data_IF_366538768584
#
_entry.id   IF_366538768584
#
_cell.length_a   1.000
_cell.length_b   1.000
_cell.length_c   1.000
_cell.angle_alpha   90.00
_cell.angle_beta   90.00
_cell.angle_gamma   90.00
#
_symmetry.space_group_name_H-M   'P 1'
#
loop_
_entity.id
_entity.type
_entity.pdbx_description
1 polymer ?
#
# COMPACT_ATOMS: atom_id res chain seq x y z
N UNK A 1 -6.87 -6.37 39.91
CA UNK A 1 -6.03 -6.18 41.03
C UNK A 1 -4.66 -5.34 39.92
N UNK A 2 -4.68 -3.75 40.69
CA UNK A 2 -3.97 -2.47 40.63
C UNK A 2 -2.51 -2.99 41.22
N UNK A 3 -1.29 -2.93 39.57
CA UNK A 3 -0.58 -2.96 40.42
C UNK A 3 0.59 -1.89 40.14
N UNK A 4 1.03 -1.17 41.46
CA UNK A 4 1.78 -0.15 41.93
C UNK A 4 3.06 -0.30 41.52
N UNK A 5 4.13 0.54 40.78
CA UNK A 5 5.20 0.40 40.26
C UNK A 5 5.97 1.79 41.38
N UNK A 6 7.17 1.30 42.15
CA UNK A 6 7.62 2.44 43.13
C UNK A 6 8.78 2.62 42.31
N UNK A 7 8.70 3.95 42.01
CA UNK A 7 10.31 4.55 41.48
C UNK A 7 11.57 4.79 42.65
N UNK A 8 12.69 4.28 42.44
CA UNK A 8 13.80 4.16 42.88
C UNK A 8 14.53 4.72 42.63
N UNK A 9 14.84 6.07 43.10
CA UNK A 9 15.90 7.29 42.78
C UNK A 9 17.30 7.07 43.33
N UNK A 10 18.25 6.61 42.50
CA UNK A 10 19.86 6.37 42.97
C UNK A 10 20.81 7.87 43.20
N UNK A 11 21.12 7.69 44.25
CA UNK A 11 21.97 8.62 44.62
C UNK A 11 23.54 8.91 43.81
N UNK A 12 23.81 10.22 43.32
CA UNK A 12 25.03 9.93 42.49
C UNK A 12 26.11 10.63 44.00
N UNK A 13 27.35 9.90 44.13
CA UNK A 13 28.26 10.26 45.29
C UNK A 13 29.60 10.42 44.24
N UNK A 14 29.76 11.88 43.76
CA UNK A 14 30.99 12.40 44.04
C UNK A 14 32.67 12.21 44.54
N UNK A 15 33.41 11.16 43.56
CA UNK A 15 34.93 11.39 44.53
C UNK A 15 36.05 12.10 43.59
N UNK A 16 36.12 13.13 44.16
CA UNK A 16 37.52 13.61 42.63
C UNK A 16 38.83 13.45 43.58
N UNK A 17 39.88 13.18 42.68
CA UNK A 17 41.43 13.44 43.20
C UNK A 17 42.01 13.89 42.19
N UNK A 18 42.62 14.77 41.89
CA UNK A 18 44.27 15.47 41.29
C UNK A 18 45.25 15.10 41.77
N UNK A 19 45.94 14.78 40.73
CA UNK A 19 47.34 15.81 41.19
C UNK A 19 48.24 15.47 39.56
N UNK A 20 48.30 15.61 38.42
CA UNK A 20 49.51 16.56 37.93
C UNK A 20 50.41 15.19 37.19
N UNK A 21 51.00 15.49 36.27
CA UNK A 21 52.13 15.10 35.67
C UNK A 21 52.03 15.28 33.96
N UNK A 22 52.46 16.07 33.61
CA UNK A 22 53.02 16.70 31.91
C UNK A 22 53.96 16.31 31.22
N UNK A 23 53.93 15.97 29.78
CA UNK A 23 54.77 15.79 28.83
C UNK A 23 53.84 15.29 27.89
N UNK A 24 54.37 16.70 27.06
CA UNK A 24 54.27 16.62 25.29
C UNK A 24 53.41 15.33 24.79
N UNK A 25 52.44 15.82 23.54
CA UNK A 25 52.16 14.90 22.44
C UNK A 25 50.76 15.26 22.05
N UNK A 26 50.95 15.96 20.54
CA UNK A 26 49.71 16.61 20.28
C UNK A 26 49.68 15.49 19.54
N UNK A 27 47.58 14.97 19.85
CA UNK A 27 47.03 14.07 19.15
C UNK A 27 46.31 14.50 17.77
N UNK A 28 46.87 14.35 16.94
CA UNK A 28 45.92 13.89 15.50
C UNK A 28 44.76 13.27 16.05
N UNK A 29 43.43 14.43 15.96
CA UNK A 29 41.87 14.02 16.07
C UNK A 29 41.94 12.85 15.01
N UNK A 30 42.19 11.14 15.42
CA UNK A 30 40.94 10.09 14.35
C UNK A 30 39.85 10.42 14.44
N UNK A 31 39.16 10.84 13.75
CA UNK A 31 37.67 10.27 13.81
C UNK A 31 37.33 9.34 13.90
N UNK A 32 37.25 8.80 15.33
CA UNK A 32 36.21 7.19 15.25
C UNK A 32 35.32 7.06 14.67
N UNK A 33 35.02 6.38 13.65
CA UNK A 33 34.08 6.00 12.85
C UNK A 33 33.14 5.26 14.50
N UNK A 34 32.06 5.70 14.46
CA UNK A 34 31.25 4.99 15.00
C UNK A 34 31.10 3.52 14.49
N UNK A 35 31.60 2.60 15.10
CA UNK A 35 31.28 1.02 14.49
C UNK A 35 29.96 0.72 14.34
N UNK A 36 28.79 1.43 13.74
CA UNK A 36 27.69 0.89 13.27
C UNK A 36 27.14 -0.56 12.65
N UNK A 37 27.56 -1.26 14.01
CA UNK A 37 27.42 -2.64 14.24
C UNK A 37 26.71 -3.61 12.87
N UNK A 38 27.31 -3.96 11.98
CA UNK A 38 27.55 -4.53 10.72
C UNK A 38 27.23 -5.93 11.19
N UNK A 39 25.84 -6.39 12.17
CA UNK A 39 25.54 -7.49 12.50
C UNK A 39 25.45 -8.56 11.46
N UNK A 40 26.01 -9.08 10.63
CA UNK A 40 25.82 -10.39 10.11
C UNK A 40 24.96 -11.51 10.38
N UNK A 41 24.15 -11.16 10.33
CA UNK A 41 22.62 -11.53 10.88
C UNK A 41 22.50 -12.41 9.62
N UNK A 42 21.55 -14.00 10.15
CA UNK A 42 21.84 -14.46 8.36
C UNK A 42 20.25 -14.13 8.60
N UNK A 43 19.76 -13.22 6.91
CA UNK A 43 18.65 -12.73 7.02
C UNK A 43 17.56 -14.03 6.50
N UNK A 44 16.74 -13.85 7.15
CA UNK A 44 15.48 -15.26 6.68
C UNK A 44 14.52 -14.54 6.39
N UNK A 45 13.65 -14.97 5.48
CA UNK A 45 12.35 -14.99 5.45
C UNK A 45 11.75 -14.81 6.85
N UNK A 46 10.53 -14.33 7.26
CA UNK A 46 9.62 -14.45 8.04
C UNK A 46 10.20 -13.78 9.12
N UNK A 47 10.73 -12.80 9.12
CA UNK A 47 11.01 -11.89 10.42
C UNK A 47 10.31 -10.72 10.94
N UNK A 48 10.00 -10.11 9.74
CA UNK A 48 9.27 -8.38 9.73
C UNK A 48 8.17 -8.86 10.18
N UNK A 49 8.01 -8.14 10.87
CA UNK A 49 6.00 -7.93 11.52
C UNK A 49 5.38 -6.67 10.67
N UNK A 50 4.07 -7.32 10.89
CA UNK A 50 3.20 -6.18 10.21
C UNK A 50 1.60 -6.36 10.56
N UNK A 51 0.74 -5.24 10.32
CA UNK A 51 -0.60 -5.39 10.51
C UNK A 51 -1.10 -5.26 9.50
N UNK A 52 -2.59 -5.12 9.48
CA UNK A 52 -3.35 -4.98 7.87
C UNK A 52 -4.31 -4.23 8.47
N UNK A 53 -5.17 -3.23 8.15
CA UNK A 53 -6.07 -2.51 8.21
C UNK A 53 -6.97 -1.95 6.84
N UNK A 54 -8.42 -2.50 6.85
CA UNK A 54 -9.16 -2.23 5.87
C UNK A 54 -10.24 -1.34 6.01
N UNK A 55 -10.10 -0.50 5.57
CA UNK A 55 -11.29 1.13 5.86
C UNK A 55 -12.32 0.71 5.02
N UNK A 56 -12.44 0.09 4.46
CA UNK A 56 -13.55 -0.11 3.68
C UNK A 56 -14.75 -1.04 4.32
N UNK A 57 -13.84 -2.15 5.04
CA UNK A 57 -14.84 -3.03 6.12
C UNK A 57 -14.66 -2.24 7.51
N UNK A 58 -13.93 -1.11 7.86
CA UNK A 58 -14.37 -0.43 9.08
C UNK A 58 -14.84 1.21 8.66
N UNK A 59 -15.76 1.12 7.89
CA UNK A 59 -16.29 2.10 7.12
C UNK A 59 -16.79 3.48 8.18
N UNK A 60 -17.46 2.98 9.07
CA UNK A 60 -17.41 4.19 10.30
C UNK A 60 -16.45 4.63 11.26
N UNK A 61 -15.45 3.74 11.38
CA UNK A 61 -13.75 4.02 12.04
C UNK A 61 -13.54 5.31 11.42
N UNK A 62 -13.36 5.06 9.79
CA UNK A 62 -13.18 5.54 8.62
C UNK A 62 -13.70 6.70 8.72
N UNK A 63 -14.75 6.95 8.58
CA UNK A 63 -15.96 8.19 8.42
C UNK A 63 -15.61 8.93 9.53
N UNK A 64 -15.99 8.72 10.86
CA UNK A 64 -15.35 9.31 12.11
C UNK A 64 -14.04 9.62 12.38
N UNK A 65 -13.20 9.48 11.92
CA UNK A 65 -11.95 9.56 11.80
C UNK A 65 -11.39 10.63 10.70
N UNK A 66 -12.02 10.73 9.59
CA UNK A 66 -11.73 11.76 8.20
C UNK A 66 -12.77 12.77 8.79
N UNK A 67 -14.00 12.88 9.77
CA UNK A 67 -15.06 13.92 10.18
C UNK A 67 -14.35 14.69 11.26
N UNK A 68 -13.44 14.15 11.97
CA UNK A 68 -13.13 14.83 13.45
C UNK A 68 -12.14 16.23 13.37
N UNK A 69 -12.52 16.47 13.50
CA UNK A 69 -12.13 18.30 13.90
C UNK A 69 -10.30 18.39 14.36
N UNK A 70 -9.84 17.09 14.98
CA UNK A 70 -9.29 17.27 15.93
C UNK A 70 -7.75 16.31 15.35
N UNK A 71 -8.07 15.64 15.02
CA UNK A 71 -7.05 14.29 14.15
C UNK A 71 -6.29 14.72 12.74
N UNK A 72 -6.77 15.01 11.36
CA UNK A 72 -6.53 15.40 10.34
C UNK A 72 -6.24 16.82 10.06
N UNK A 73 -5.23 17.59 9.62
CA UNK A 73 -5.25 18.51 8.77
C UNK A 73 -5.66 18.22 7.10
N UNK A 74 -5.70 19.51 7.04
CA UNK A 74 -6.29 19.50 5.49
C UNK A 74 -4.71 18.54 4.42
N UNK A 75 -3.64 18.93 4.77
CA UNK A 75 -2.80 18.46 4.10
C UNK A 75 -2.67 17.13 4.40
N UNK A 76 -2.97 16.03 5.47
CA UNK A 76 -3.00 15.24 5.28
C UNK A 76 -3.69 14.39 4.69
N UNK A 77 -4.59 14.96 3.92
CA UNK A 77 -5.85 13.73 3.47
C UNK A 77 -5.79 14.51 1.87
N UNK A 78 -4.43 14.80 1.78
CA UNK A 78 -3.90 14.58 -0.31
C UNK A 78 -5.52 15.44 -0.93
N UNK A 79 -5.86 16.06 -0.13
CA UNK A 79 -7.63 16.70 -1.12
C UNK A 79 -8.42 15.51 -1.86
N UNK A 80 -8.69 14.03 -0.72
CA UNK A 80 -9.02 12.67 -1.19
C UNK A 80 -10.64 13.49 -0.74
N UNK A 81 -12.10 12.90 -1.28
CA UNK A 81 -12.60 12.83 -0.63
C UNK A 81 -13.31 11.83 -0.88
N UNK A 82 -13.59 10.82 0.08
CA UNK A 82 -13.90 10.01 0.45
C UNK A 82 -15.95 9.81 0.87
N UNK A 83 -16.23 10.68 1.36
CA UNK A 83 -17.21 10.87 1.71
C UNK A 83 -18.93 10.13 1.17
N UNK A 84 -18.63 10.23 -0.10
CA UNK A 84 -19.32 9.94 -1.21
C UNK A 84 -19.24 9.11 -1.89
N UNK A 85 -19.36 7.81 -1.06
CA UNK A 85 -18.92 6.23 -1.25
C UNK A 85 -20.43 5.43 -1.70
N UNK A 86 -20.23 4.86 -2.66
CA UNK A 86 -21.48 4.08 -3.56
C UNK A 86 -21.06 2.85 -3.84
N UNK A 87 -21.37 1.78 -2.93
CA UNK A 87 -20.90 0.19 -3.23
C UNK A 87 -21.63 -0.56 -3.91
N UNK A 88 -21.07 -0.98 -4.71
CA UNK A 88 -21.98 -2.24 -5.75
C UNK A 88 -21.67 -3.66 -5.55
N UNK A 89 -22.45 -4.57 -5.55
CA UNK A 89 -22.07 -5.35 -5.66
C UNK A 89 -22.68 -6.39 -6.98
N UNK A 90 -22.44 -7.21 -7.92
CA UNK A 90 -22.66 -8.04 -9.23
C UNK A 90 -22.42 -9.70 -9.14
N UNK A 91 -23.51 -9.76 -9.44
CA UNK A 91 -23.74 -11.74 -9.43
C UNK A 91 -24.16 -11.70 -10.49
N UNK A 92 -23.90 -13.05 -10.73
CA UNK A 92 -24.66 -13.61 -12.13
C UNK A 92 -26.33 -13.52 -11.79
N UNK A 93 -26.39 -15.05 -12.92
CA UNK A 93 -28.23 -15.52 -13.14
C UNK A 93 -27.81 -16.42 -11.38
N UNK A 94 -27.26 -16.71 -10.73
CA UNK A 94 -27.37 -17.83 -9.56
C UNK A 94 -27.00 -17.32 -8.51
N UNK A 95 -26.59 -15.94 -8.76
CA UNK A 95 -26.61 -15.26 -7.54
C UNK A 95 -25.02 -15.49 -7.08
N UNK A 96 -24.26 -16.01 -8.04
CA UNK A 96 -22.62 -15.86 -7.56
C UNK A 96 -21.94 -14.63 -7.76
N UNK A 97 -20.91 -14.35 -7.23
CA UNK A 97 -19.76 -13.09 -7.22
C UNK A 97 -19.25 -13.46 -8.84
N UNK A 98 -19.42 -11.71 -9.23
CA UNK A 98 -18.88 -11.88 -10.70
C UNK A 98 -17.82 -11.45 -10.68
N UNK A 99 -16.45 -11.95 -10.71
CA UNK A 99 -15.18 -11.00 -10.80
C UNK A 99 -15.09 -10.49 -12.02
N UNK A 100 -14.25 -9.41 -12.18
CA UNK A 100 -13.37 -8.56 -13.10
C UNK A 100 -14.40 -8.25 -14.35
N UNK A 101 -15.85 -8.08 -13.51
CA UNK A 101 -17.10 -7.08 -14.46
C UNK A 101 -16.54 -5.75 -14.21
N UNK A 102 -16.43 -5.26 -15.50
CA UNK A 102 -15.96 -3.99 -15.87
C UNK A 102 -17.50 -2.75 -15.06
N UNK A 103 -17.42 -2.28 -14.32
CA UNK A 103 -18.47 -0.83 -13.80
C UNK A 103 -17.53 0.40 -13.79
N UNK A 104 -18.94 0.91 -14.54
CA UNK A 104 -18.81 2.36 -14.65
C UNK A 104 -20.02 3.45 -14.11
N UNK A 105 -19.53 5.09 -14.03
CA UNK A 105 -20.21 5.28 -12.88
C UNK A 105 -20.32 6.73 -14.41
N UNK A 106 -21.52 7.12 -15.24
CA UNK A 106 -21.85 8.06 -15.71
C UNK A 106 -22.78 9.41 -14.96
N UNK A 107 -22.47 10.17 -15.53
CA UNK A 107 -23.17 11.62 -15.06
C UNK A 107 -23.25 12.16 -16.63
N UNK A 108 -25.19 12.20 -17.01
CA UNK A 108 -25.27 12.19 -18.10
C UNK A 108 -24.04 11.20 -19.20
N UNK A 109 -23.32 11.78 -20.01
CA UNK A 109 -22.73 11.10 -21.25
C UNK A 109 -21.55 11.09 -20.86
N UNK A 110 -21.06 11.92 -19.75
CA UNK A 110 -19.74 11.93 -19.03
C UNK A 110 -19.40 10.57 -17.98
N UNK A 111 -18.22 10.02 -18.93
CA UNK A 111 -17.50 8.49 -17.82
C UNK A 111 -17.04 9.74 -16.62
N UNK A 112 -17.47 9.40 -15.40
CA UNK A 112 -16.64 9.76 -13.95
C UNK A 112 -15.72 8.71 -13.66
N UNK A 113 -16.46 7.68 -13.51
CA UNK A 113 -15.07 6.60 -13.07
C UNK A 113 -15.47 5.13 -13.85
N UNK A 114 -14.34 4.38 -13.68
CA UNK A 114 -14.76 2.88 -13.63
C UNK A 114 -13.78 2.01 -13.23
N UNK A 115 -13.97 1.12 -12.92
CA UNK A 115 -13.72 0.03 -12.00
C UNK A 115 -13.82 -1.62 -12.35
N UNK A 116 -13.52 -2.35 -11.73
CA UNK A 116 -13.87 -3.81 -11.93
C UNK A 116 -14.14 -4.24 -10.58
N UNK A 117 -14.87 -5.45 -10.47
CA UNK A 117 -15.21 -6.10 -9.46
C UNK A 117 -13.92 -7.01 -9.04
N UNK A 118 -14.05 -7.31 -7.82
CA UNK A 118 -12.86 -8.37 -7.24
C UNK A 118 -13.74 -9.84 -7.24
N UNK A 119 -13.43 -10.77 -6.71
CA UNK A 119 -13.41 -12.33 -6.53
C UNK A 119 -15.08 -12.29 -5.54
N UNK A 120 -15.44 -11.22 -4.97
CA UNK A 120 -16.29 -10.85 -4.20
C UNK A 120 -17.45 -10.43 -5.11
N UNK A 121 -17.33 -10.48 -6.05
CA UNK A 121 -18.14 -9.34 -7.02
C UNK A 121 -18.71 -7.64 -6.63
N UNK A 122 -17.43 -7.33 -5.84
CA UNK A 122 -17.80 -6.14 -4.87
C UNK A 122 -16.53 -5.32 -5.38
N UNK A 123 -16.75 -3.93 -5.53
CA UNK A 123 -16.19 -2.30 -5.69
C UNK A 123 -17.06 -1.39 -5.48
N UNK A 124 -16.14 -0.52 -5.56
CA UNK A 124 -16.49 0.80 -4.72
C UNK A 124 -16.18 2.20 -5.96
N UNK A 125 -17.37 3.17 -6.02
CA UNK A 125 -17.07 4.76 -6.58
C UNK A 125 -17.44 5.67 -5.15
N UNK A 126 -16.37 6.40 -5.48
CA UNK A 126 -16.25 8.14 -5.15
C UNK A 126 -16.40 9.06 -5.44
N UNK A 127 -17.78 9.36 -5.06
CA UNK A 127 -17.97 10.56 -5.86
C UNK A 127 -17.12 12.11 -6.15
N UNK A 128 -16.56 12.44 -7.02
CA UNK A 128 -15.42 13.74 -6.56
C UNK A 128 -14.14 13.07 -5.52
N UNK A 129 -13.83 12.29 -6.08
CA UNK A 129 -12.64 11.48 -5.21
C UNK A 129 -11.58 12.21 -4.66
N UNK A 130 -11.30 12.97 -6.08
CA UNK A 130 -9.82 13.96 -6.27
C UNK A 130 -10.26 15.59 -6.23
N UNK A 131 -11.77 16.11 -6.11
CA UNK A 131 -12.55 17.11 -6.36
C UNK A 131 -12.96 17.41 -4.21
N UNK A 132 -12.97 18.18 -3.35
CA UNK A 132 -13.44 18.73 -2.42
C UNK A 132 -14.15 19.50 -2.73
N UNK A 133 -14.61 19.95 -4.04
CA UNK A 133 -15.78 21.19 -4.26
C UNK A 133 -17.02 20.79 -4.20
N UNK A 134 -17.48 19.21 -4.40
CA UNK A 134 -18.53 18.90 -5.08
C UNK A 134 -19.43 18.82 -3.74
N UNK A 135 -19.89 20.46 -3.15
CA UNK A 135 -20.86 20.35 -2.52
C UNK A 135 -22.31 19.64 -2.88
N UNK A 136 -23.13 18.62 -1.89
CA UNK A 136 -24.34 18.02 -2.89
C UNK A 136 -23.97 17.21 -3.95
N UNK A 137 -24.80 15.64 -4.36
CA UNK A 137 -25.06 15.45 -4.94
C UNK A 137 -26.12 14.60 -5.38
N UNK A 138 -26.82 14.94 -6.72
CA UNK A 138 -28.33 14.38 -7.27
C UNK A 138 -27.50 13.02 -7.84
N UNK A 139 -27.59 11.91 -7.52
CA UNK A 139 -27.56 10.90 -7.85
C UNK A 139 -28.87 9.80 -9.16
N UNK A 140 -29.84 11.26 -8.98
CA UNK A 140 -30.24 10.69 -10.28
C UNK A 140 -30.23 11.00 -11.79
N UNK A 141 -29.08 12.21 -11.51
CA UNK A 141 -27.97 12.35 -13.05
C UNK A 141 -27.33 11.56 -13.11
N UNK A 142 -27.27 10.32 -12.43
CA UNK A 142 -25.90 9.32 -12.28
C UNK A 142 -26.68 8.14 -12.73
N UNK A 143 -25.50 7.34 -13.66
CA UNK A 143 -26.18 6.06 -14.69
C UNK A 143 -25.06 5.06 -14.16
N UNK A 144 -25.26 3.92 -13.66
CA UNK A 144 -24.44 2.53 -13.15
C UNK A 144 -24.19 1.80 -14.42
N UNK A 145 -23.80 1.36 -15.58
CA UNK A 145 -22.88 0.41 -16.62
C UNK A 145 -22.21 -0.78 -16.09
N UNK A 146 -22.71 -2.12 -15.80
CA UNK A 146 -22.00 -3.61 -15.97
C UNK A 146 -21.60 -3.73 -17.25
N UNK A 147 -20.90 -3.64 -17.61
CA UNK A 147 -19.70 -4.37 -19.02
C UNK A 147 -20.97 -4.01 -20.34
N UNK A 148 -20.93 -2.55 -19.87
CA UNK A 148 -21.75 -1.84 -21.00
C UNK A 148 -23.67 -2.08 -21.27
N UNK A 149 -24.00 -2.49 -20.33
CA UNK A 149 -25.50 -2.55 -19.74
C UNK A 149 -25.78 -1.31 -18.59
N UNK A 150 -26.30 -0.95 -19.15
CA UNK A 150 -27.45 0.13 -18.42
C UNK A 150 -27.83 -0.43 -17.11
N UNK A 151 -27.98 0.15 -15.76
CA UNK A 151 -28.56 -0.47 -14.50
C UNK A 151 -29.90 0.41 -14.54
N UNK A 152 -30.86 -0.64 -15.02
CA UNK A 152 -32.62 0.09 -15.03
C UNK A 152 -32.79 0.25 -12.98
N UNK A 153 -31.93 0.97 -12.32
CA UNK A 153 -32.00 1.00 -10.85
C UNK A 153 -31.63 2.59 -10.30
N UNK A 154 -32.57 2.80 -9.23
CA UNK A 154 -32.14 4.02 -8.54
C UNK A 154 -30.54 3.60 -8.06
N UNK A 155 -29.63 4.73 -7.74
CA UNK A 155 -28.09 4.44 -7.07
C UNK A 155 -28.68 4.62 -5.58
N UNK A 156 -28.07 3.87 -5.07
CA UNK A 156 -27.88 4.06 -3.04
C UNK A 156 -26.33 5.03 -2.94
N UNK A 157 -26.63 5.85 -1.95
CA UNK A 157 -25.32 5.97 -1.34
C UNK A 157 -25.15 4.53 0.28
N UNK A 158 -23.46 4.64 0.22
CA UNK A 158 -22.69 3.80 0.94
C UNK A 158 -23.88 3.69 2.34
N UNK A 159 -24.46 4.79 2.82
CA UNK A 159 -24.96 5.03 4.29
C UNK A 159 -26.65 4.29 4.01
N UNK A 160 -27.36 4.41 2.54
CA UNK A 160 -28.75 4.05 2.18
C UNK A 160 -28.64 2.30 2.33
N UNK A 161 -27.21 1.66 1.69
CA UNK A 161 -27.10 0.55 1.12
C UNK A 161 -26.48 -0.15 0.07
N UNK A 162 -26.31 -1.23 0.18
CA UNK A 162 -25.27 -1.90 -1.41
C UNK A 162 -25.65 -1.91 -2.17
N UNK A 163 -25.72 -1.19 -3.72
CA UNK A 163 -26.23 -1.81 -4.89
C UNK A 163 -26.08 -2.70 -5.50
N UNK A 164 -27.24 -3.58 -5.73
CA UNK A 164 -27.05 -5.04 -6.12
C UNK A 164 -27.51 -5.28 -6.98
N UNK A 165 -26.80 -5.60 -8.35
CA UNK A 165 -26.76 -5.84 -9.49
C UNK A 165 -26.47 -7.43 -10.11
N UNK A 166 -27.43 -8.16 -10.58
CA UNK A 166 -27.72 -9.45 -11.55
C UNK A 166 -27.64 -9.30 -12.60
N UNK A 167 -26.62 -9.57 -13.42
CA UNK A 167 -26.43 -9.43 -14.98
C UNK A 167 -26.40 -11.30 -15.39
N UNK A 168 -26.64 -11.01 -16.68
CA UNK A 168 -27.15 -12.19 -17.61
C UNK A 168 -26.11 -12.29 -18.09
N UNK A 169 -24.51 -12.22 -18.33
CA UNK A 169 -23.21 -12.83 -18.91
C UNK A 169 -22.29 -13.16 -18.00
N UNK A 170 -21.49 -13.90 -19.28
CA UNK A 170 -20.22 -14.67 -18.47
C UNK A 170 -18.96 -13.43 -18.97
N UNK A 171 -18.42 -13.96 -17.75
CA UNK A 171 -17.08 -12.88 -18.25
C UNK A 171 -16.02 -13.99 -18.18
N UNK A 172 -15.15 -13.35 -18.90
CA UNK A 172 -14.04 -14.31 -19.39
C UNK A 172 -13.02 -13.66 -18.18
N UNK A 173 -12.73 -14.89 -17.46
CA UNK A 173 -11.77 -14.77 -16.67
C UNK A 173 -10.79 -15.91 -16.55
N UNK A 174 -10.06 -15.42 -16.89
CA UNK A 174 -8.61 -16.52 -16.96
C UNK A 174 -8.18 -17.17 -15.01
N UNK A 175 -7.65 -17.76 -14.88
CA UNK A 175 -7.47 -18.34 -13.52
C UNK A 175 -5.73 -17.71 -13.70
N UNK A 176 -5.91 -16.89 -13.29
CA UNK A 176 -4.14 -16.01 -13.35
C UNK A 176 -4.13 -15.01 -12.33
N UNK A 177 -3.39 -14.89 -11.46
CA UNK A 177 -3.17 -14.30 -10.59
C UNK A 177 -1.76 -13.83 -11.15
N UNK A 178 -1.98 -12.26 -11.48
CA UNK A 178 -0.91 -11.24 -11.36
C UNK A 178 -0.27 -10.56 -10.13
N UNK A 179 0.68 -10.15 -9.75
CA UNK A 179 1.57 -9.68 -8.95
C UNK A 179 2.55 -8.67 -8.53
N UNK A 180 2.42 -7.61 -8.63
CA UNK A 180 3.49 -6.29 -8.73
C UNK A 180 4.14 -6.03 -7.04
N UNK A 181 5.28 -5.96 -7.32
CA UNK A 181 6.19 -5.40 -5.92
C UNK A 181 6.47 -4.20 -6.34
N UNK A 182 6.12 -2.36 -5.80
CA UNK A 182 6.61 -1.54 -6.22
C UNK A 182 7.36 -1.27 -5.01
N UNK A 183 8.89 -0.67 -5.20
CA UNK A 183 9.58 -1.28 -3.49
C UNK A 183 10.67 0.07 -3.40
N UNK A 184 10.81 0.69 -2.61
CA UNK A 184 11.29 2.26 -2.21
C UNK A 184 12.80 1.34 -2.03
N UNK A 185 14.01 1.97 -2.68
CA UNK A 185 15.33 1.67 -2.61
C UNK A 185 16.21 2.64 -2.57
N UNK A 186 15.71 3.93 -1.53
CA UNK A 186 16.40 4.93 -1.25
C UNK A 186 17.28 4.63 -0.01
N UNK A 187 17.86 5.36 0.07
CA UNK A 187 19.08 4.82 1.78
C UNK A 187 18.65 4.42 2.88
N UNK A 188 17.56 5.66 2.97
CA UNK A 188 16.38 5.42 4.43
C UNK A 188 15.96 3.86 4.58
N UNK A 189 15.59 3.05 3.48
CA UNK A 189 14.98 1.70 3.19
C UNK A 189 16.25 0.84 3.88
N UNK A 190 17.61 0.68 3.54
CA UNK A 190 18.89 0.24 3.75
C UNK A 190 18.53 -1.00 5.12
N UNK A 191 18.00 -0.64 6.41
CA UNK A 191 17.94 -1.55 7.11
C UNK A 191 17.22 -2.87 7.08
N UNK A 192 15.80 -2.48 6.63
CA UNK A 192 15.15 -2.80 6.37
C UNK A 192 14.60 -3.97 5.00
N UNK A 193 15.60 -3.64 3.65
CA UNK A 193 15.24 -3.58 2.49
C UNK A 193 16.06 -5.16 2.56
N UNK A 194 16.94 -5.41 3.03
CA UNK A 194 17.10 -7.38 2.63
C UNK A 194 16.70 -8.21 3.49
N UNK A 195 15.89 -7.74 4.39
CA UNK A 195 14.77 -8.65 4.91
C UNK A 195 13.51 -8.64 4.24
N UNK A 196 12.89 -7.39 3.86
CA UNK A 196 11.81 -7.78 2.29
C UNK A 196 12.10 -8.07 1.24
N UNK A 197 13.54 -8.12 0.96
CA UNK A 197 13.76 -8.84 -0.55
C UNK A 197 13.73 -10.45 -0.26
N UNK A 198 14.25 -10.87 0.93
CA UNK A 198 13.84 -12.30 1.74
C UNK A 198 12.25 -12.60 1.86
N UNK A 199 11.43 -11.82 2.02
CA UNK A 199 10.37 -11.93 2.38
C UNK A 199 9.53 -11.73 0.93
N UNK A 200 9.87 -10.84 0.21
CA UNK A 200 9.26 -11.07 -1.25
C UNK A 200 9.25 -12.40 -1.82
N UNK A 201 10.32 -13.10 -1.77
CA UNK A 201 11.21 -14.24 -2.49
C UNK A 201 10.14 -15.25 -1.79
N UNK A 202 9.73 -15.42 -0.67
CA UNK A 202 9.57 -16.51 -0.01
C UNK A 202 7.74 -16.13 -0.15
N UNK A 203 7.70 -15.00 -0.29
CA UNK A 203 6.13 -15.05 -0.20
C UNK A 203 5.59 -15.38 -1.94
N UNK A 204 6.40 -15.35 -2.83
CA UNK A 204 6.26 -15.58 -4.27
C UNK A 204 6.35 -17.27 -4.17
N UNK A 205 7.42 -17.94 -3.42
CA UNK A 205 7.17 -19.33 -3.64
C UNK A 205 6.27 -20.14 -2.85
N UNK A 206 5.96 -19.29 -2.41
CA UNK A 206 4.12 -19.98 -0.82
C UNK A 206 3.10 -19.50 -2.05
N UNK A 207 3.37 -18.66 -2.70
CA UNK A 207 1.69 -18.30 -3.13
C UNK A 207 1.65 -19.27 -4.66
N UNK A 208 2.92 -19.54 -4.84
CA UNK A 208 2.86 -20.67 -5.97
C UNK A 208 2.91 -22.10 -5.76
N UNK A 209 2.92 -22.26 -4.79
CA UNK A 209 2.81 -23.34 -3.84
C UNK A 209 1.24 -23.68 -3.45
N UNK A 210 0.89 -22.59 -3.39
CA UNK A 210 -0.72 -22.55 -2.94
C UNK A 210 -1.25 -22.68 -3.73
N UNK A 211 -1.09 -22.20 -5.04
CA UNK A 211 -1.85 -21.65 -6.59
C UNK A 211 -1.80 -22.71 -7.55
N UNK A 212 -1.16 -24.06 -7.56
CA UNK A 212 -0.74 -24.66 -8.20
C UNK A 212 -1.72 -24.76 -9.67
N UNK A 213 -2.80 -24.40 -9.60
CA UNK A 213 -4.04 -24.44 -10.77
C UNK A 213 -3.95 -23.43 -11.50
N UNK A 214 -3.32 -22.20 -10.90
CA UNK A 214 -3.18 -21.04 -11.86
C UNK A 214 -2.20 -20.20 -12.06
N UNK A 215 -2.25 -19.29 -13.51
CA UNK A 215 -0.78 -18.66 -13.80
C UNK A 215 -0.73 -17.87 -12.85
N UNK A 216 0.60 -18.12 -12.23
CA UNK A 216 1.13 -16.94 -11.16
C UNK A 216 2.17 -15.86 -12.67
N UNK A 217 2.23 -14.87 -11.96
CA UNK A 217 2.96 -13.90 -12.97
C UNK A 217 3.35 -12.48 -11.98
N UNK A 218 4.84 -12.45 -11.77
CA UNK A 218 5.20 -11.70 -11.17
C UNK A 218 6.00 -10.80 -11.18
N UNK A 219 5.48 -9.32 -11.24
CA UNK A 219 6.19 -8.34 -11.82
C UNK A 219 6.98 -7.14 -10.43
N UNK A 220 8.13 -6.58 -10.95
CA UNK A 220 8.68 -5.59 -9.65
C UNK A 220 9.04 -3.99 -10.21
N UNK A 221 8.65 -3.47 -10.00
CA UNK A 221 9.29 -1.90 -9.93
C UNK A 221 10.13 -1.45 -8.78
N UNK A 222 11.49 -1.42 -8.79
CA UNK A 222 11.67 -0.49 -7.70
C UNK A 222 12.39 0.97 -7.99
N UNK A 223 12.31 1.69 -7.12
CA UNK A 223 12.31 3.59 -7.46
C UNK A 223 13.22 3.69 -6.31
N UNK A 224 13.86 4.92 -6.38
CA UNK A 224 14.46 5.93 -6.17
C UNK A 224 13.59 7.28 -6.23
N UNK A 225 15.06 8.65 -5.98
CA UNK A 225 14.77 9.85 -6.12
C UNK A 225 14.92 10.61 -7.50
N UNK A 226 14.52 11.90 -8.09
CA UNK A 226 15.05 12.45 -9.01
C UNK A 226 16.57 13.03 -8.92
N UNK A 227 17.39 12.92 -10.05
CA UNK A 227 19.25 12.96 -9.35
C UNK A 227 20.11 11.53 -9.48
N UNK A 228 19.10 10.45 -8.68
CA UNK A 228 19.97 9.30 -8.28
C UNK A 228 20.34 8.47 -9.56
N UNK A 229 21.09 7.13 -9.18
CA UNK A 229 21.44 6.60 -10.40
C UNK A 229 19.93 6.12 -11.97
N UNK A 230 19.00 6.41 -11.44
CA UNK A 230 18.09 5.81 -11.63
C UNK A 230 16.66 6.15 -10.73
N UNK A 231 15.49 6.66 -11.39
CA UNK A 231 14.35 6.84 -10.75
C UNK A 231 13.87 5.72 -10.61
N UNK A 232 13.55 5.11 -11.58
CA UNK A 232 12.73 3.89 -11.43
C UNK A 232 13.35 2.62 -12.38
N UNK A 233 13.24 1.07 -11.97
CA UNK A 233 13.86 -0.07 -12.69
C UNK A 233 12.44 -0.92 -12.31
N UNK A 234 12.30 -1.60 -13.66
CA UNK A 234 11.53 -2.87 -13.43
C UNK A 234 11.99 -4.21 -14.04
N UNK A 235 11.57 -5.30 -13.62
CA UNK A 235 11.14 -6.43 -14.35
C UNK A 235 9.86 -6.81 -14.92
N UNK A 236 9.57 -6.71 -15.55
CA UNK A 236 8.05 -7.03 -16.41
C UNK A 236 7.65 -8.41 -15.70
N UNK A 237 6.36 -8.85 -15.87
CA UNK A 237 5.62 -9.90 -15.58
C UNK A 237 6.17 -10.87 -16.37
N UNK A 238 6.49 -11.83 -15.40
CA UNK A 238 7.30 -13.38 -15.59
C UNK A 238 6.03 -14.43 -15.15
N UNK A 239 6.29 -15.40 -15.65
CA UNK A 239 5.88 -16.42 -14.85
C UNK A 239 6.66 -17.89 -13.92
N UNK A 240 8.31 -17.34 -14.58
CA UNK A 240 9.29 -17.32 -13.56
C UNK A 240 9.99 -16.73 -12.58
N UNK A 241 9.60 -17.13 -11.54
CA UNK A 241 10.08 -17.15 -10.12
C UNK A 241 11.28 -16.02 -9.96
N UNK A 242 11.87 -17.30 -10.15
CA UNK A 242 13.53 -17.41 -10.27
C UNK A 242 14.01 -15.90 -11.31
N UNK A 243 13.41 -15.69 -12.24
CA UNK A 243 13.83 -14.54 -12.81
C UNK A 243 13.71 -13.10 -11.86
N UNK A 244 11.97 -13.11 -11.41
CA UNK A 244 11.85 -12.11 -10.29
C UNK A 244 12.57 -12.38 -9.26
N UNK A 245 12.69 -13.30 -8.25
CA UNK A 245 13.53 -13.19 -7.10
C UNK A 245 14.79 -12.80 -7.56
N UNK A 246 15.44 -13.43 -8.93
CA UNK A 246 17.17 -12.80 -8.85
C UNK A 246 17.35 -10.98 -9.29
N UNK A 247 16.12 -10.51 -10.30
CA UNK A 247 15.93 -9.04 -9.80
C UNK A 247 15.73 -8.30 -8.82
N UNK A 248 14.88 -8.74 -7.76
CA UNK A 248 14.67 -8.50 -6.23
C UNK A 248 16.14 -8.15 -5.84
N UNK A 249 16.65 -9.72 -5.69
CA UNK A 249 18.16 -10.12 -4.99
C UNK A 249 19.36 -8.72 -5.52
N UNK A 250 19.12 -8.46 -6.64
CA UNK A 250 20.37 -7.74 -6.87
C UNK A 250 20.17 -6.04 -7.01
N UNK A 251 18.93 -5.81 -5.97
CA UNK A 251 18.46 -4.17 -5.55
C UNK A 251 19.38 -4.01 -4.48
N UNK A 252 19.60 -2.75 -4.44
CA UNK A 252 20.32 -2.31 -2.83
C UNK A 252 19.81 -0.77 -2.47
N UNK A 253 20.19 -0.34 -1.32
CA UNK A 253 19.37 0.75 -0.94
C UNK A 253 20.48 1.86 -1.11
N UNK A 254 20.45 3.04 -1.83
CA UNK A 254 21.08 3.66 -1.98
C UNK A 254 20.45 4.99 -2.62
N UNK A 255 20.64 6.29 -2.55
CA UNK A 255 20.13 7.75 -3.15
C UNK A 255 19.27 8.40 -1.89
N UNK A 256 18.39 8.91 -2.87
CA UNK A 256 17.27 10.17 -1.95
C UNK A 256 18.57 10.95 -1.62
N UNK A 257 17.89 12.13 -0.56
CA UNK A 257 18.22 13.39 -0.31
C UNK A 257 17.41 13.94 0.77
N UNK A 258 16.30 14.42 0.10
CA UNK A 258 14.97 14.94 1.02
C UNK A 258 14.47 13.64 1.27
N UNK A 259 12.82 13.91 2.31
CA UNK A 259 12.73 12.86 2.95
C UNK A 259 11.50 12.33 1.94
N UNK A 260 10.97 13.20 0.88
CA UNK A 260 10.14 12.80 -0.65
C UNK A 260 10.98 12.18 -1.34
N UNK A 261 9.91 11.17 -2.03
CA UNK A 261 10.52 10.20 -2.74
C UNK A 261 10.16 10.22 -4.72
N UNK A 262 10.42 9.60 -5.08
CA UNK A 262 9.32 9.37 -6.89
C UNK A 262 8.48 8.31 -6.97
N UNK A 263 7.61 8.41 -5.57
CA UNK A 263 6.41 7.84 -5.85
C UNK A 263 5.36 7.68 -6.85
N UNK A 264 5.53 8.84 -7.25
CA UNK A 264 4.56 8.81 -8.64
C UNK A 264 4.76 8.23 -10.08
N UNK A 265 6.42 8.10 -9.82
CA UNK A 265 6.41 7.76 -11.71
C UNK A 265 6.79 6.47 -11.32
N UNK A 266 7.34 6.03 -9.71
CA UNK A 266 6.94 4.30 -9.45
C UNK A 266 5.30 3.57 -9.88
N UNK A 267 4.73 4.56 -9.19
CA UNK A 267 3.27 4.62 -9.40
C UNK A 267 2.98 4.22 -10.76
N UNK A 268 3.43 5.09 -11.75
CA UNK A 268 2.91 5.08 -12.87
C UNK A 268 3.49 4.36 -13.66
N UNK A 269 4.87 4.01 -13.35
CA UNK A 269 5.22 2.98 -14.25
C UNK A 269 4.84 1.75 -13.93
N UNK A 270 4.02 0.96 -12.63
CA UNK A 270 4.01 -0.07 -12.18
C UNK A 270 2.66 -0.01 -12.77
N UNK A 271 1.35 0.81 -12.71
CA UNK A 271 0.13 0.73 -13.80
C UNK A 271 0.14 1.12 -15.06
N UNK A 272 1.35 1.87 -15.86
CA UNK A 272 1.32 1.93 -17.13
C UNK A 272 1.90 0.81 -17.98
N UNK A 273 3.06 0.43 -17.28
CA UNK A 273 4.17 0.21 -18.33
C UNK A 273 4.09 -1.33 -18.05
N UNK A 274 3.98 -1.76 -16.94
CA UNK A 274 3.51 -3.05 -16.47
C UNK A 274 2.18 -3.95 -17.55
N UNK A 275 2.52 -4.55 -18.12
CA UNK A 275 1.13 -4.95 -19.43
C UNK A 275 0.24 -6.07 -18.50
N UNK A 276 -0.42 -5.28 -17.50
CA UNK A 276 -1.72 -6.30 -16.50
C UNK A 276 -2.59 -6.74 -17.88
N UNK A 277 -2.96 -8.49 -17.57
CA UNK A 277 -3.78 -8.56 -18.30
C UNK A 277 -5.34 -8.44 -17.91
N UNK A 278 -6.11 -7.82 -19.24
CA UNK A 278 -7.42 -7.92 -19.12
C UNK A 278 -8.60 -8.21 -18.43
N UNK A 279 -8.14 -9.70 -18.81
CA UNK A 279 -8.99 -10.56 -18.18
C UNK A 279 -8.17 -11.80 -17.00
N UNK A 280 -7.18 -11.06 -16.15
CA UNK A 280 -7.17 -12.02 -14.97
C UNK A 280 -7.81 -12.00 -14.15
N UNK A 281 -8.33 -13.30 -12.98
CA UNK A 281 -9.29 -12.55 -12.15
C UNK A 281 -8.61 -12.30 -10.76
N UNK A 282 -6.64 -11.95 -11.00
CA UNK A 282 -6.44 -10.82 -9.49
C UNK A 282 -5.36 -10.51 -9.84
N UNK A 283 -5.35 -9.25 -9.81
CA UNK A 283 -4.04 -7.98 -9.85
C UNK A 283 -4.32 -7.74 -8.86
N UNK A 284 -2.95 -7.53 -8.10
CA UNK A 284 -2.19 -7.01 -6.86
C UNK A 284 -1.24 -6.12 -7.40
N UNK A 285 -1.07 -5.05 -6.50
CA UNK A 285 0.22 -4.34 -6.56
C UNK A 285 0.52 -4.29 -5.18
N UNK A 286 1.54 -4.38 -4.58
CA UNK A 286 1.85 -4.04 -3.59
C UNK A 286 3.30 -3.18 -3.42
N UNK A 287 2.91 -1.90 -2.46
CA UNK A 287 3.83 -0.84 -2.68
C UNK A 287 4.56 -0.74 -1.39
N UNK A 288 5.56 -0.79 -1.33
CA UNK A 288 6.69 -0.91 -0.06
C UNK A 288 7.36 0.72 -0.24
N UNK A 289 7.19 1.16 0.76
CA UNK A 289 7.51 2.76 1.06
C UNK A 289 7.80 3.08 2.73
N UNK A 290 8.85 3.85 3.05
CA UNK A 290 9.19 4.56 4.64
C UNK A 290 8.90 6.21 3.87
N UNK A 291 8.22 6.66 3.03
CA UNK A 291 8.52 8.10 2.92
C UNK A 291 7.15 8.70 1.19
N UNK A 292 6.87 9.92 1.46
CA UNK A 292 5.58 10.47 1.01
C UNK A 292 6.42 10.76 -0.50
N UNK A 293 5.31 10.86 -1.55
CA UNK A 293 5.95 11.65 -2.79
C UNK A 293 6.25 13.02 -2.59
N UNK A 294 6.90 13.74 -3.28
CA UNK A 294 7.06 15.10 -3.51
C UNK A 294 5.21 15.90 -3.34
N UNK A 295 5.10 17.46 -2.70
CA UNK A 295 4.25 18.00 -2.84
C UNK A 295 3.63 18.59 -3.79
N UNK A 296 3.98 18.57 -5.12
CA UNK A 296 3.73 19.18 -6.54
C UNK A 296 2.15 18.99 -7.02
N UNK A 297 1.71 19.91 -7.67
CA UNK A 297 0.68 19.73 -7.97
C UNK A 297 0.31 18.78 -9.19
N UNK A 298 1.69 18.91 -10.40
CA UNK A 298 2.48 18.12 -10.97
C UNK A 298 1.94 16.29 -10.51
N UNK A 299 2.29 16.22 -9.31
CA UNK A 299 2.57 15.00 -8.70
C UNK A 299 1.21 14.19 -8.18
N UNK A 300 0.66 15.46 -7.82
CA UNK A 300 -0.62 15.45 -7.28
C UNK A 300 -2.13 14.62 -8.50
N UNK A 301 -1.42 14.55 -9.41
CA UNK A 301 -1.92 14.68 -10.92
C UNK A 301 -1.54 13.22 -11.70
N UNK A 302 -0.25 13.23 -11.59
CA UNK A 302 0.20 11.63 -11.75
C UNK A 302 0.00 10.50 -10.61
N UNK A 303 -0.25 11.09 -9.40
CA UNK A 303 -0.97 10.00 -8.46
C UNK A 303 -2.69 9.67 -8.76
N UNK A 304 -3.12 10.80 -8.84
CA UNK A 304 -4.92 10.66 -9.54
C UNK A 304 -4.83 10.10 -11.01
N UNK A 305 -4.12 10.33 -11.94
CA UNK A 305 -3.93 9.72 -13.27
C UNK A 305 -3.73 8.26 -12.90
N UNK A 306 -2.72 7.92 -12.18
CA UNK A 306 -2.45 6.55 -12.07
C UNK A 306 -3.50 5.86 -10.88
N UNK A 307 -3.72 6.29 -10.56
CA UNK A 307 -5.27 5.60 -9.14
C UNK A 307 -5.98 5.20 -10.15
N UNK A 308 -6.62 6.00 -10.79
CA UNK A 308 -8.12 5.79 -12.08
C UNK A 308 -7.93 4.85 -12.97
N UNK A 309 -6.38 4.59 -13.27
CA UNK A 309 -6.10 3.71 -14.39
C UNK A 309 -5.83 2.52 -12.96
N UNK A 310 -5.55 2.71 -12.44
CA UNK A 310 -5.60 1.15 -11.16
C UNK A 310 -6.81 0.70 -10.79
N UNK A 311 -7.43 1.92 -10.65
CA UNK A 311 -9.22 0.70 -10.27
C UNK A 311 -9.67 0.30 -11.68
N UNK A 312 -9.31 1.51 -12.53
CA UNK A 312 -10.23 0.46 -14.39
C UNK A 312 -9.25 -0.64 -14.44
N UNK A 313 -8.28 -0.42 -14.29
CA UNK A 313 -7.57 -2.23 -15.05
C UNK A 313 -7.92 -3.15 -13.42
N UNK A 314 -8.71 -2.68 -12.46
CA UNK A 314 -9.03 -3.61 -11.52
C UNK A 314 -7.53 -4.42 -10.57
N UNK A 315 -6.85 -3.14 -10.55
CA UNK A 315 -5.71 -3.32 -9.62
C UNK A 315 -6.02 -2.97 -8.45
N UNK A 316 -5.55 -3.94 -7.25
CA UNK A 316 -5.85 -3.75 -6.37
C UNK A 316 -4.42 -3.05 -5.55
N UNK A 317 -4.49 -2.01 -5.06
CA UNK A 317 -3.36 -1.28 -4.30
C UNK A 317 -3.09 -1.64 -2.96
N UNK A 318 -1.89 -2.50 -2.76
CA UNK A 318 -1.86 -2.85 -0.97
C UNK A 318 -0.37 -2.14 -0.87
N UNK A 319 -0.57 -0.87 -0.18
CA UNK A 319 0.55 -0.43 0.66
C UNK A 319 0.99 -0.76 1.58
N UNK A 320 2.31 -0.81 1.91
CA UNK A 320 2.93 -1.68 3.14
C UNK A 320 3.88 -0.43 3.30
N UNK A 321 3.97 0.40 4.64
CA UNK A 321 4.61 0.92 5.27
C UNK A 321 5.71 0.84 5.80
N UNK A 322 7.08 0.97 6.16
CA UNK A 322 7.91 0.70 6.57
C UNK A 322 7.81 1.27 7.53
N UNK A 323 9.56 1.77 8.26
CA UNK A 323 10.04 3.35 9.45
C UNK A 323 9.36 4.36 8.40
N UNK A 324 9.76 5.52 9.26
CA UNK A 324 9.95 6.55 8.49
C UNK A 324 8.85 7.42 7.76
N UNK A 325 7.70 6.71 7.93
CA UNK A 325 6.53 7.50 7.64
C UNK A 325 5.79 8.49 8.54
N UNK A 326 5.33 9.67 8.12
CA UNK A 326 4.78 10.50 8.93
C UNK A 326 2.84 9.88 8.68
N UNK A 327 2.36 10.91 9.61
CA UNK A 327 0.60 10.62 9.29
C UNK A 327 0.32 10.73 8.02
N UNK A 328 0.50 12.17 7.36
CA UNK A 328 0.17 12.67 6.08
C UNK A 328 0.33 11.42 4.99
N UNK A 329 1.14 10.01 5.16
CA UNK A 329 2.14 9.78 4.15
C UNK A 329 0.74 8.37 4.83
N UNK A 330 0.35 7.87 6.15
CA UNK A 330 -0.39 7.02 6.22
C UNK A 330 -1.74 7.02 5.45
N UNK A 331 -2.15 8.26 5.71
CA UNK A 331 -3.60 8.50 5.27
C UNK A 331 -3.67 8.80 3.38
N UNK A 332 -2.34 9.07 3.10
CA UNK A 332 -2.56 8.90 1.25
C UNK A 332 -2.24 7.77 1.30
N UNK A 333 -1.83 6.65 1.30
CA UNK A 333 -1.30 5.07 1.42
C UNK A 333 -2.88 4.53 1.83
N UNK A 334 -3.82 4.57 2.76
CA UNK A 334 -4.62 4.50 2.94
C UNK A 334 -5.80 4.85 1.93
N UNK A 335 -6.05 5.99 1.51
CA UNK A 335 -6.47 6.50 0.41
C UNK A 335 -6.46 5.70 -1.07
N UNK A 336 -4.90 5.04 -1.17
CA UNK A 336 -4.45 4.21 -2.35
C UNK A 336 -5.20 3.01 -2.15
N UNK A 337 -5.10 2.33 -1.24
CA UNK A 337 -6.03 1.31 -0.73
C UNK A 337 -8.15 1.08 -1.17
N UNK A 338 -8.68 2.53 -0.48
CA UNK A 338 -9.47 2.67 -0.97
C UNK A 338 -10.29 3.20 -2.24
N UNK A 339 -9.09 3.48 -3.23
CA UNK A 339 -9.46 3.41 -4.45
C UNK A 339 -9.69 2.33 -5.09
N UNK A 340 -8.74 1.97 -5.09
CA UNK A 340 -8.70 0.25 -5.68
C UNK A 340 -9.43 -0.87 -5.04
N UNK A 341 -10.18 -0.76 -4.16
CA UNK A 341 -10.61 -1.84 -3.40
C UNK A 341 -9.74 -2.59 -2.78
N UNK A 342 -8.99 -2.06 -2.05
CA UNK A 342 -7.67 -3.17 -1.43
C UNK A 342 -7.27 -2.84 0.17
N UNK A 343 -6.42 -3.05 0.55
CA UNK A 343 -5.89 -3.02 1.88
C UNK A 343 -4.88 -1.99 2.33
N UNK A 344 -5.04 -1.71 3.36
CA UNK A 344 -3.54 -1.23 4.20
C UNK A 344 -2.33 -1.97 5.09
N UNK A 345 -1.61 -1.84 4.88
CA UNK A 345 -0.36 -2.76 5.60
C UNK A 345 0.76 -1.94 6.37
N UNK A 346 1.03 -2.14 7.30
CA UNK A 346 1.77 -1.39 7.68
C UNK A 346 2.75 -2.27 8.62
N UNK A 347 4.31 -1.92 8.65
CA UNK A 347 5.18 -2.70 9.71
C UNK A 347 5.03 -2.28 10.50
N UNK A 348 5.37 -3.09 12.07
CA UNK A 348 5.38 -2.96 13.14
C UNK A 348 6.32 -3.04 14.13
N UNK A 349 6.89 -2.46 14.94
CA UNK A 349 7.95 -2.46 16.14
C UNK A 349 8.45 -4.45 16.73
N UNK A 350 7.31 -4.67 16.64
CA UNK A 350 6.98 -5.92 17.32
C UNK A 350 8.51 -6.82 16.69
N UNK A 351 9.16 -7.11 15.83
CA UNK A 351 10.24 -7.85 14.96
C UNK A 351 11.74 -7.21 15.49
N UNK A 352 11.43 -5.84 15.76
CA UNK A 352 12.44 -4.87 16.33
C UNK A 352 13.29 -5.06 15.43
N UNK A 353 13.43 -5.15 14.07
CA UNK A 353 13.22 -4.73 12.94
C UNK A 353 13.21 -4.05 12.23
N UNK A 354 14.16 -2.75 11.53
CA UNK A 354 14.10 -1.49 11.17
C UNK A 354 13.96 -0.31 11.81
N UNK A 355 14.01 1.01 11.76
CA UNK A 355 13.86 1.79 12.64
C UNK A 355 12.55 2.57 13.38
N UNK A 356 12.55 3.06 13.84
CA UNK A 356 10.79 3.16 14.85
C UNK A 356 9.68 3.51 13.55
N UNK A 357 9.01 2.55 13.70
CA UNK A 357 7.67 2.79 13.10
C UNK A 357 6.36 3.42 13.48
N UNK A 358 5.55 4.04 12.52
CA UNK A 358 4.43 4.77 13.11
C UNK A 358 3.98 4.03 13.66
N UNK A 359 2.98 4.15 14.95
CA UNK A 359 1.96 3.79 15.77
C UNK A 359 0.95 4.18 14.88
N UNK A 360 0.02 2.99 13.91
CA UNK A 360 -1.40 3.47 13.14
C UNK A 360 -2.02 3.85 13.79
N UNK A 361 -3.09 4.79 12.64
CA UNK A 361 -4.13 5.37 13.20
C UNK A 361 -5.53 4.85 12.72
N UNK A 362 -5.71 3.50 13.52
CA UNK A 362 -6.30 2.07 13.12
C UNK A 362 -7.11 1.89 14.15
N UNK A 363 -8.22 0.79 14.29
CA UNK A 363 -8.42 0.47 15.36
C UNK A 363 -7.66 -0.58 15.84
N UNK A 364 -8.61 -1.92 16.29
CA UNK A 364 -7.92 -3.07 16.95
C UNK A 364 -7.43 -3.48 15.45
N UNK A 365 -5.87 -4.48 15.80
CA UNK A 365 -5.68 -4.91 14.32
C UNK A 365 -4.74 -6.55 15.20
N UNK A 366 -4.42 -7.37 14.40
CA UNK A 366 -3.43 -8.47 14.83
C UNK A 366 -2.03 -8.57 13.98
N UNK A 367 -0.94 -8.77 14.61
CA UNK A 367 0.02 -8.96 14.75
C UNK A 367 0.38 -10.21 13.54
N UNK A 368 1.61 -10.07 12.89
CA UNK A 368 1.59 -10.86 11.66
C UNK A 368 2.88 -11.06 11.30
N UNK A 369 3.60 -12.24 10.62
CA UNK A 369 4.84 -11.83 10.16
C UNK A 369 3.88 -11.54 8.67
N UNK A 370 5.54 -10.53 8.15
CA UNK A 370 4.91 -9.78 7.26
C UNK A 370 4.59 -11.23 5.63
N UNK A 371 5.59 -12.06 5.61
CA UNK A 371 5.24 -12.89 4.48
C UNK A 371 3.82 -14.04 4.21
N UNK A 372 3.80 -13.85 5.86
CA UNK A 372 2.13 -14.73 5.85
C UNK A 372 0.84 -13.40 5.64
N UNK A 373 1.35 -12.45 5.87
CA UNK A 373 0.34 -11.97 5.98
C UNK A 373 -0.02 -11.32 4.26
N UNK A 374 1.61 -11.65 3.47
CA UNK A 374 1.37 -11.01 1.74
C UNK A 374 0.91 -12.24 1.55
N UNK A 375 0.71 -13.12 1.63
CA UNK A 375 0.41 -14.56 1.37
C UNK A 375 -1.02 -14.53 1.71
N UNK A 376 -1.41 -14.68 2.74
CA UNK A 376 -2.76 -14.51 3.21
C UNK A 376 -3.60 -13.53 2.47
N UNK A 377 -3.20 -12.35 2.60
CA UNK A 377 -3.88 -11.54 1.22
C UNK A 377 -3.72 -11.84 -0.11
N UNK A 378 -2.72 -12.38 -1.00
CA UNK A 378 -2.69 -12.71 -2.61
C UNK A 378 -4.41 -14.01 -2.25
N UNK A 379 -3.87 -14.89 -1.00
CA UNK A 379 -4.52 -16.48 -1.23
C UNK A 379 -6.58 -15.41 -0.81
N UNK A 380 -6.62 -14.35 -0.71
CA UNK A 380 -8.13 -14.21 -0.07
C UNK A 380 -8.39 -13.38 -1.62
N UNK A 381 -7.56 -12.78 -2.55
CA UNK A 381 -8.55 -12.27 -3.28
C UNK A 381 -8.24 -13.40 -4.89
N UNK A 382 -7.24 -14.74 -4.65
CA UNK A 382 -6.57 -15.47 -5.75
C UNK A 382 -8.10 -16.71 -5.61
N UNK A 383 -9.32 -16.70 -4.79
CA UNK A 383 -10.54 -17.28 -4.37
C UNK A 383 -11.30 -17.29 -5.23
#
# INVERSE_FOLDING_TARGET
MKKIVALLSLVVICFGCESSGEFGGEPAISFLESDSGGGNGNTQAGQITAGEWNDLKNWDFWTDLVNSKNSISQQDLWRFNTSKRIAIKVLDVNNTPLNNAKVALYKGDELISQTRTDNFGETNFFVGFFNDNTTGINLTQYAIMVNGIKMDKSILMFGEGVNVYNINQNIDVENKIEIAFMVDATGSMGDELEFLKNDLTDVINKVQTNNQNASILTATVFYRDHGDQYVTRRSDFSASIETTSKFIKAQYASGGGDYEEAVDEALKETITELQWSDNAKTRIAFLLLDAPPHGTQEIYESLKTSLNLAAQKGVKLIPITASGIDKSTEFLMRNFAIATNGTYVFITNDSGIGNDHLEPTVGAYEVEFLNSLLVRLIDKYAK
#
